data_IF_880173631677
#
_entry.id   IF_880173631677
#
_cell.length_a   1.000
_cell.length_b   1.000
_cell.length_c   1.000
_cell.angle_alpha   90.00
_cell.angle_beta   90.00
_cell.angle_gamma   90.00
#
_symmetry.space_group_name_H-M   'P 1'
#
loop_
_entity.id
_entity.type
_entity.pdbx_description
1 polymer ?
#
# COMPACT_ATOMS: atom_id res chain seq x y z
N UNK A 1 -9.22 -17.86 -47.55
CA UNK A 1 -10.41 -17.26 -46.85
C UNK A 1 -10.44 -18.18 -45.77
N UNK A 2 -10.79 -19.49 -45.42
CA UNK A 2 -11.42 -19.93 -44.09
C UNK A 2 -10.22 -20.55 -43.45
N UNK A 3 -9.25 -21.09 -43.81
CA UNK A 3 -7.83 -21.29 -43.46
C UNK A 3 -7.12 -19.84 -42.23
N UNK A 4 -7.25 -18.88 -43.45
CA UNK A 4 -6.48 -17.59 -42.90
C UNK A 4 -7.15 -17.37 -41.50
N UNK A 5 -8.80 -17.40 -41.31
CA UNK A 5 -9.53 -16.96 -40.31
C UNK A 5 -8.84 -18.12 -39.56
N UNK A 6 -9.27 -19.32 -39.24
CA UNK A 6 -8.71 -20.17 -38.35
C UNK A 6 -6.82 -19.88 -37.62
N UNK A 7 -6.52 -19.50 -38.44
CA UNK A 7 -5.05 -19.39 -38.01
C UNK A 7 -4.92 -17.70 -37.58
N UNK A 8 -5.51 -16.98 -37.60
CA UNK A 8 -5.41 -15.76 -36.92
C UNK A 8 -6.66 -15.64 -35.76
N UNK A 9 -7.77 -16.48 -35.78
CA UNK A 9 -8.30 -16.87 -34.51
C UNK A 9 -7.82 -17.76 -33.78
N UNK A 10 -6.64 -18.41 -33.85
CA UNK A 10 -5.98 -19.27 -33.08
C UNK A 10 -4.75 -18.77 -32.62
N UNK A 11 -3.92 -17.51 -33.09
CA UNK A 11 -3.31 -16.43 -32.31
C UNK A 11 -3.99 -15.61 -31.65
N UNK A 12 -5.14 -15.19 -31.99
CA UNK A 12 -6.10 -14.28 -31.46
C UNK A 12 -6.33 -15.12 -29.91
N UNK A 13 -6.78 -16.01 -29.75
CA UNK A 13 -7.27 -16.94 -28.44
C UNK A 13 -5.72 -17.17 -27.79
N UNK A 14 -4.74 -17.26 -28.28
CA UNK A 14 -3.67 -17.64 -27.67
C UNK A 14 -3.05 -16.14 -26.89
N UNK A 15 -3.37 -15.05 -27.87
CA UNK A 15 -3.17 -13.81 -27.05
C UNK A 15 -3.62 -13.24 -25.92
N UNK A 16 -5.25 -13.32 -26.03
CA UNK A 16 -6.01 -13.30 -24.99
C UNK A 16 -6.07 -14.12 -23.77
N UNK A 17 -5.04 -15.83 -23.72
CA UNK A 17 -4.70 -16.20 -22.80
C UNK A 17 -3.47 -15.63 -21.85
N UNK A 18 -2.93 -15.26 -22.87
CA UNK A 18 -1.54 -14.63 -21.90
C UNK A 18 -2.06 -13.71 -21.67
N UNK A 19 -2.52 -12.84 -22.29
CA UNK A 19 -2.78 -11.67 -21.21
C UNK A 19 -3.81 -11.64 -19.94
N UNK A 20 -4.92 -12.70 -20.49
CA UNK A 20 -5.36 -12.98 -19.18
C UNK A 20 -4.83 -13.91 -17.75
N UNK A 21 -3.21 -14.56 -18.41
CA UNK A 21 -2.36 -14.88 -17.61
C UNK A 21 -1.24 -14.34 -16.79
N UNK A 22 -1.13 -13.08 -17.75
CA UNK A 22 -0.35 -12.10 -17.18
C UNK A 22 -0.90 -11.19 -16.18
N UNK A 23 -1.98 -10.54 -16.37
CA UNK A 23 -3.05 -9.95 -15.77
C UNK A 23 -3.50 -10.75 -14.11
N UNK A 24 -3.67 -12.05 -14.12
CA UNK A 24 -3.54 -13.16 -13.24
C UNK A 24 -2.51 -12.92 -12.14
N UNK A 25 -1.35 -13.10 -12.26
CA UNK A 25 -0.14 -12.66 -12.50
C UNK A 25 0.42 -11.71 -11.27
N UNK A 26 -0.27 -10.67 -12.35
CA UNK A 26 0.05 -9.17 -11.53
C UNK A 26 -1.04 -9.08 -10.37
N UNK A 27 -1.99 -9.58 -10.67
CA UNK A 27 -2.72 -9.57 -8.94
C UNK A 27 -2.66 -10.18 -7.94
N UNK A 28 -2.06 -11.39 -8.55
CA UNK A 28 -1.24 -12.26 -7.59
C UNK A 28 -0.28 -11.62 -6.56
N UNK A 29 0.70 -11.10 -7.44
CA UNK A 29 1.93 -10.35 -7.35
C UNK A 29 1.75 -9.09 -6.30
N UNK A 30 0.18 -8.82 -6.52
CA UNK A 30 -0.20 -6.90 -5.93
C UNK A 30 -0.66 -7.76 -4.57
N UNK A 31 -1.08 -9.06 -4.70
CA UNK A 31 -2.06 -8.91 -3.34
C UNK A 31 -0.73 -9.96 -2.52
N UNK A 32 0.10 -9.99 -2.86
CA UNK A 32 1.34 -10.85 -2.24
C UNK A 32 2.07 -10.04 -1.64
N UNK A 33 2.47 -8.85 -2.37
CA UNK A 33 3.33 -7.79 -2.51
C UNK A 33 1.99 -6.27 -1.84
N UNK A 34 2.22 -6.00 -0.81
CA UNK A 34 1.24 -4.91 -0.62
C UNK A 34 2.03 -3.59 -0.56
N UNK A 35 2.45 -3.48 -1.75
CA UNK A 35 3.45 -1.86 -2.14
C UNK A 35 2.72 -0.77 -2.51
N UNK A 36 2.35 -0.11 -1.29
CA UNK A 36 1.21 1.62 -1.46
C UNK A 36 2.04 2.25 -2.16
N UNK A 37 2.58 2.04 -3.50
CA UNK A 37 3.18 3.32 -4.30
C UNK A 37 2.84 4.57 -4.32
N UNK A 38 3.14 5.23 -4.07
CA UNK A 38 2.51 7.30 -3.84
C UNK A 38 2.49 7.56 -5.67
N UNK A 39 1.80 7.71 -6.25
CA UNK A 39 1.90 8.38 -7.54
C UNK A 39 2.04 9.90 -7.49
N UNK A 40 1.79 10.69 -6.07
CA UNK A 40 1.71 12.11 -5.91
C UNK A 40 3.35 12.78 -6.32
N UNK A 41 3.58 13.76 -7.23
CA UNK A 41 5.00 14.12 -7.95
C UNK A 41 5.45 14.46 -6.34
N UNK A 42 5.35 14.52 -5.27
CA UNK A 42 6.14 15.01 -4.08
C UNK A 42 6.44 14.26 -3.21
N UNK A 43 5.46 12.37 -3.72
CA UNK A 43 5.62 11.53 -2.42
C UNK A 43 4.91 12.01 -1.12
N UNK A 44 3.95 12.72 -1.04
CA UNK A 44 3.71 13.56 0.72
C UNK A 44 3.37 12.56 1.48
N UNK A 45 2.63 11.36 0.71
CA UNK A 45 1.94 10.17 1.33
C UNK A 45 2.93 9.29 1.62
N UNK A 46 4.27 9.22 1.49
CA UNK A 46 5.41 7.98 1.73
C UNK A 46 5.64 8.29 2.65
N UNK A 47 6.61 7.70 3.73
CA UNK A 47 7.60 7.79 4.90
C UNK A 47 8.54 8.32 3.98
N UNK A 48 9.57 9.29 4.36
CA UNK A 48 10.53 9.53 3.97
C UNK A 48 11.80 8.53 4.27
N UNK A 49 12.73 8.14 3.34
CA UNK A 49 13.80 7.32 3.83
C UNK A 49 14.51 7.30 5.20
N UNK A 50 14.71 8.27 5.61
CA UNK A 50 15.40 8.88 6.50
C UNK A 50 14.23 7.86 8.07
N UNK A 51 13.53 8.51 8.16
CA UNK A 51 11.92 8.24 8.86
C UNK A 51 11.82 6.56 9.12
N UNK A 52 12.18 5.73 7.61
CA UNK A 52 12.38 4.15 7.91
C UNK A 52 13.36 3.90 8.08
N UNK A 53 14.19 4.67 7.99
CA UNK A 53 15.51 4.31 9.00
C UNK A 53 15.83 4.11 10.22
N UNK A 54 14.63 5.12 11.04
CA UNK A 54 14.95 5.92 12.04
C UNK A 54 13.91 4.14 12.71
N UNK A 55 12.49 4.11 12.15
CA UNK A 55 11.75 3.32 12.58
C UNK A 55 12.35 1.64 12.38
N UNK A 56 13.29 0.91 11.54
CA UNK A 56 13.79 -0.19 11.68
C UNK A 56 14.51 -0.11 12.71
N UNK A 57 15.49 1.03 13.37
CA UNK A 57 16.42 0.98 14.97
C UNK A 57 15.52 0.77 15.85
N UNK A 58 14.05 0.85 15.70
CA UNK A 58 13.43 0.61 17.17
C UNK A 58 13.10 -0.65 17.23
N UNK A 59 13.83 -1.20 18.14
CA UNK A 59 14.00 -2.70 18.76
C UNK A 59 13.13 -2.96 20.02
N UNK A 60 12.66 -2.11 20.31
CA UNK A 60 11.72 -1.64 21.79
C UNK A 60 10.33 -1.97 21.43
N UNK A 61 9.00 -1.87 22.72
CA UNK A 61 7.87 -1.27 22.66
C UNK A 61 7.82 0.33 22.98
N UNK A 62 7.13 0.46 21.77
CA UNK A 62 7.09 2.13 21.25
C UNK A 62 5.85 2.27 21.88
N UNK A 63 4.87 2.99 22.75
CA UNK A 63 3.45 3.30 22.84
C UNK A 63 3.02 4.99 22.30
N UNK A 64 2.60 5.32 21.89
CA UNK A 64 2.15 6.59 21.74
C UNK A 64 0.89 6.97 21.85
N UNK A 65 0.49 7.53 22.97
CA UNK A 65 -0.60 7.81 23.54
C UNK A 65 -1.16 9.30 22.71
N UNK A 66 -2.09 9.14 22.06
CA UNK A 66 -2.67 10.50 21.74
C UNK A 66 -4.26 10.76 21.87
N UNK A 67 -4.09 12.51 22.37
CA UNK A 67 -5.08 13.14 22.96
C UNK A 67 -5.62 14.03 22.09
N UNK A 68 -6.48 13.28 21.68
CA UNK A 68 -7.29 14.19 20.17
C UNK A 68 -8.67 13.68 19.96
N UNK A 69 -9.46 14.39 20.11
CA UNK A 69 -11.19 13.83 19.56
C UNK A 69 -11.04 13.86 17.93
N UNK A 70 -12.49 13.29 17.13
CA UNK A 70 -12.29 13.63 16.08
C UNK A 70 -12.97 14.36 15.38
N UNK A 71 -13.39 15.52 16.62
CA UNK A 71 -13.53 16.89 16.07
C UNK A 71 -12.67 17.88 15.68
N UNK A 72 -10.98 17.71 16.61
CA UNK A 72 -10.19 18.34 16.25
C UNK A 72 -9.49 18.75 15.00
N UNK A 73 -9.15 19.63 14.34
CA UNK A 73 -8.62 19.80 13.66
C UNK A 73 -7.19 19.25 13.65
N UNK A 74 -6.98 18.65 11.98
CA UNK A 74 -5.55 17.85 11.85
C UNK A 74 -5.33 16.60 12.96
N UNK A 75 -7.09 16.04 13.17
CA UNK A 75 -6.85 14.90 13.45
C UNK A 75 -7.09 13.68 12.34
N UNK A 76 -7.45 13.54 11.34
CA UNK A 76 -7.53 12.63 10.53
C UNK A 76 -6.07 12.75 9.89
N UNK A 77 -5.07 13.92 9.39
CA UNK A 77 -3.66 13.63 9.22
C UNK A 77 -2.63 13.30 9.88
N UNK A 78 -2.89 13.14 11.42
CA UNK A 78 -2.24 12.54 12.61
C UNK A 78 -2.16 11.24 12.79
N UNK A 79 -3.36 10.72 12.67
CA UNK A 79 -4.02 8.93 12.62
C UNK A 79 -3.74 8.27 11.64
N UNK A 80 -3.76 9.17 9.99
CA UNK A 80 -3.13 8.91 8.92
C UNK A 80 -1.51 8.23 9.30
N UNK A 81 -0.58 9.74 9.46
CA UNK A 81 0.79 9.50 9.89
C UNK A 81 1.41 8.29 10.65
N UNK A 82 0.65 8.07 12.20
CA UNK A 82 1.02 7.29 13.05
C UNK A 82 0.72 6.15 12.30
N UNK A 83 -0.62 5.86 12.02
CA UNK A 83 -0.61 4.80 11.59
C UNK A 83 0.22 4.38 9.96
N UNK A 84 0.48 5.08 9.53
CA UNK A 84 1.98 4.62 8.42
C UNK A 84 3.35 4.07 9.42
N UNK A 85 3.30 4.63 10.55
CA UNK A 85 4.83 4.69 11.57
C UNK A 85 4.11 2.95 11.89
N UNK A 86 2.72 2.67 12.68
CA UNK A 86 2.92 1.03 13.07
C UNK A 86 3.05 0.15 11.78
N UNK A 87 2.33 0.50 10.67
CA UNK A 87 2.48 -0.66 9.42
C UNK A 87 4.21 -0.59 9.13
N UNK A 88 5.03 0.72 9.27
CA UNK A 88 6.21 0.30 8.98
C UNK A 88 7.45 -0.11 10.10
N UNK A 89 6.73 -0.45 11.09
CA UNK A 89 7.38 -1.20 12.40
C UNK A 89 6.38 -1.49 13.58
N UNK A 90 6.42 -2.89 13.73
CA UNK A 90 5.23 -3.49 14.49
C UNK A 90 5.17 -3.30 15.93
N UNK A 91 6.36 -3.05 16.43
CA UNK A 91 6.76 -2.46 17.78
C UNK A 91 6.45 -1.08 18.17
N UNK A 92 5.73 -0.80 17.34
CA UNK A 92 4.97 1.07 17.40
C UNK A 92 3.71 0.94 17.58
N UNK A 93 2.93 1.09 18.54
CA UNK A 93 1.83 1.24 19.17
C UNK A 93 1.42 2.38 19.11
N UNK A 94 -0.05 2.68 18.61
CA UNK A 94 -0.69 3.99 19.15
C UNK A 94 -2.15 3.57 19.46
N UNK A 95 -2.51 4.49 20.62
CA UNK A 95 -3.45 4.53 20.99
C UNK A 95 -3.82 5.86 21.05
N UNK A 96 -5.43 6.25 20.86
CA UNK A 96 -6.54 7.44 21.00
C UNK A 96 -7.15 7.79 21.83
N UNK A 97 -6.67 8.75 22.94
CA UNK A 97 -7.92 8.62 23.59
C UNK A 97 -8.80 9.93 23.78
N UNK A 98 -9.68 9.54 23.69
CA UNK A 98 -10.58 10.65 23.88
C UNK A 98 -10.49 11.45 24.69
N UNK A 99 -10.50 12.81 25.28
CA UNK A 99 -10.17 13.42 26.71
C UNK A 99 -11.45 14.45 27.25
N UNK A 100 -12.48 14.26 26.38
CA UNK A 100 -13.59 14.89 26.89
C UNK A 100 -14.49 13.75 27.39
#
# INVERSE_FOLDING_TARGET
MKRDKILAVSNTTVAIILVVALAAMANWLGYRHWVRGDWTGSKIYSLSDKTKNVLTSVKGEVRAVVFMTPATPLFAETRELLNRYTSANSHIKVEFIDPE
#
